data_IF_268382957181
#
_entry.id   IF_268382957181
#
_cell.length_a   1.000
_cell.length_b   1.000
_cell.length_c   1.000
_cell.angle_alpha   90.00
_cell.angle_beta   90.00
_cell.angle_gamma   90.00
#
_symmetry.space_group_name_H-M   'P 1'
#
loop_
_entity.id
_entity.type
_entity.pdbx_description
1 polymer ?
#
# COMPACT_ATOMS: atom_id res chain seq x y z
N UNK A 1 -6.11 5.61 48.08
CA UNK A 1 -4.75 4.85 48.31
C UNK A 1 -5.41 3.40 48.02
N UNK A 2 -6.37 3.13 48.79
CA UNK A 2 -6.88 1.26 48.77
C UNK A 2 -7.02 0.72 46.94
N UNK A 3 -7.75 1.71 46.07
CA UNK A 3 -7.82 0.97 44.59
C UNK A 3 -6.69 1.42 43.99
N UNK A 4 -5.50 1.30 44.55
CA UNK A 4 -4.00 1.43 43.95
C UNK A 4 -3.34 -0.03 44.21
N UNK A 5 -3.84 -0.29 45.49
CA UNK A 5 -3.21 -1.90 45.73
C UNK A 5 -3.69 -3.40 45.56
N UNK A 6 -5.15 -2.76 45.46
CA UNK A 6 -6.22 -3.89 44.80
C UNK A 6 -5.96 -3.87 43.43
N UNK A 7 -5.47 -2.82 42.59
CA UNK A 7 -5.43 -3.12 41.09
C UNK A 7 -3.93 -3.71 40.67
N UNK A 8 -3.09 -3.12 41.43
CA UNK A 8 -1.94 -3.68 41.42
C UNK A 8 -1.38 -5.53 41.82
N UNK A 9 -2.48 -5.50 42.58
CA UNK A 9 -2.54 -7.29 43.37
C UNK A 9 -3.18 -7.68 42.10
N UNK A 10 -4.42 -7.77 41.73
CA UNK A 10 -4.72 -8.23 40.47
C UNK A 10 -4.24 -8.04 39.08
N UNK A 11 -3.42 -6.87 39.03
CA UNK A 11 -2.37 -7.65 37.81
C UNK A 11 -1.93 -8.29 37.82
N UNK A 12 -0.72 -8.20 39.05
CA UNK A 12 0.28 -9.02 39.42
C UNK A 12 -0.77 -11.01 38.92
N UNK A 13 -1.95 -10.81 39.73
CA UNK A 13 -2.71 -12.45 39.87
C UNK A 13 -2.62 -12.84 38.31
N UNK A 14 -3.37 -11.77 37.62
CA UNK A 14 -3.19 -12.09 35.88
C UNK A 14 -2.25 -11.76 35.31
N UNK A 15 -0.83 -11.65 35.54
CA UNK A 15 0.38 -11.90 34.71
C UNK A 15 0.85 -13.09 35.49
N UNK A 16 0.53 -13.58 36.43
CA UNK A 16 0.55 -15.10 37.11
C UNK A 16 0.06 -16.20 36.40
N UNK A 17 -1.26 -15.92 35.84
CA UNK A 17 -1.94 -16.41 35.17
C UNK A 17 -1.94 -16.74 33.55
N UNK A 18 -1.23 -15.52 33.44
CA UNK A 18 -0.62 -15.25 31.20
C UNK A 18 0.64 -16.32 31.30
N UNK A 19 1.51 -16.09 32.65
CA UNK A 19 2.88 -16.81 32.77
C UNK A 19 2.36 -18.11 32.56
N UNK A 20 1.49 -19.13 33.71
CA UNK A 20 2.06 -20.32 34.79
C UNK A 20 0.52 -20.86 33.47
N UNK A 21 -0.27 -20.52 32.59
CA UNK A 21 -1.17 -21.01 31.58
C UNK A 21 -0.56 -21.12 30.80
N UNK A 22 -0.42 -22.29 29.97
CA UNK A 22 0.36 -22.53 28.25
C UNK A 22 -0.48 -22.09 27.57
N UNK A 23 -1.96 -22.26 27.40
CA UNK A 23 -2.58 -21.73 26.52
C UNK A 23 -2.93 -20.09 26.22
N UNK A 24 -3.39 -19.74 27.61
CA UNK A 24 -3.13 -17.68 27.40
C UNK A 24 -1.64 -17.51 27.22
N UNK A 25 -0.79 -17.76 27.14
CA UNK A 25 1.07 -17.65 27.46
C UNK A 25 1.11 -17.45 26.12
N UNK A 26 0.76 -18.71 24.85
CA UNK A 26 0.90 -18.68 23.57
C UNK A 26 -0.18 -18.17 22.92
N UNK A 27 -1.28 -18.00 23.18
CA UNK A 27 -2.39 -17.07 22.86
C UNK A 27 -2.01 -15.68 22.99
N UNK A 28 -1.62 -15.01 23.65
CA UNK A 28 -0.71 -13.54 24.37
C UNK A 28 0.60 -13.22 24.11
N UNK A 29 1.16 -13.95 23.86
CA UNK A 29 3.33 -14.23 23.01
C UNK A 29 3.38 -14.65 22.21
N UNK A 30 3.05 -16.16 22.05
CA UNK A 30 3.91 -16.77 20.54
C UNK A 30 2.76 -16.30 19.46
N UNK A 31 1.38 -16.48 19.45
CA UNK A 31 0.99 -15.82 18.35
C UNK A 31 1.39 -14.66 18.06
N UNK A 32 1.00 -13.46 18.73
CA UNK A 32 1.76 -12.04 17.75
C UNK A 32 2.76 -12.28 17.80
N UNK A 33 3.73 -12.93 17.70
CA UNK A 33 5.28 -13.24 17.72
C UNK A 33 5.15 -13.43 16.56
N UNK A 34 4.25 -14.81 16.65
CA UNK A 34 4.39 -15.72 15.44
C UNK A 34 3.84 -14.95 13.78
N UNK A 35 2.35 -14.30 14.24
CA UNK A 35 2.09 -13.24 13.56
C UNK A 35 2.91 -11.64 12.46
N UNK A 36 3.17 -11.49 13.48
CA UNK A 36 4.84 -10.74 13.51
C UNK A 36 5.34 -11.03 12.59
N UNK A 37 6.19 -11.88 12.48
CA UNK A 37 7.03 -12.70 11.84
C UNK A 37 6.81 -12.99 10.84
N UNK A 38 5.66 -13.48 10.27
CA UNK A 38 4.84 -13.92 9.16
C UNK A 38 4.44 -12.98 8.23
N UNK A 39 4.09 -11.83 8.97
CA UNK A 39 3.26 -9.99 8.27
C UNK A 39 5.02 -9.77 8.04
N UNK A 40 5.88 -9.75 9.02
CA UNK A 40 7.16 -9.35 8.80
C UNK A 40 7.76 -9.66 7.44
N UNK A 41 7.70 -10.74 7.45
CA UNK A 41 8.80 -11.78 6.51
C UNK A 41 8.18 -11.24 4.81
N UNK A 42 6.23 -11.35 4.80
CA UNK A 42 5.51 -10.95 3.63
C UNK A 42 6.57 -9.68 3.33
N UNK A 43 6.01 -8.92 3.78
CA UNK A 43 6.69 -7.01 3.71
C UNK A 43 7.86 -6.69 3.81
N UNK A 44 8.77 -7.77 4.21
CA UNK A 44 10.19 -7.34 4.45
C UNK A 44 10.79 -6.64 2.55
N UNK A 45 9.64 -6.84 1.70
CA UNK A 45 10.46 -6.25 0.11
C UNK A 45 9.16 -5.49 0.08
N UNK A 46 9.37 -4.14 1.02
CA UNK A 46 8.56 -2.99 0.62
C UNK A 46 8.03 -2.80 -0.54
N UNK A 47 8.30 -2.54 -1.57
CA UNK A 47 8.53 -2.20 -3.07
C UNK A 47 8.28 -3.70 -4.03
N UNK A 48 6.88 -3.48 -4.49
CA UNK A 48 6.75 -4.56 -5.89
C UNK A 48 7.63 -4.26 -6.61
N UNK A 49 8.52 -4.74 -7.26
CA UNK A 49 9.10 -4.60 -8.44
C UNK A 49 8.38 -5.49 -10.00
N UNK A 50 8.76 -4.86 -11.16
CA UNK A 50 8.26 -5.40 -11.85
C UNK A 50 7.29 -5.97 -12.15
N UNK A 51 5.39 -5.37 -12.02
CA UNK A 51 4.73 -4.96 -11.65
C UNK A 51 4.12 -5.76 -13.30
N UNK A 52 3.85 -6.42 -14.00
CA UNK A 52 2.94 -7.15 -14.99
C UNK A 52 2.06 -5.84 -15.44
N UNK A 53 2.23 -5.55 -16.57
CA UNK A 53 1.78 -4.24 -17.13
C UNK A 53 1.46 -4.02 -18.75
N UNK A 54 0.48 -3.95 -19.22
CA UNK A 54 0.48 -4.23 -20.31
C UNK A 54 0.57 -2.53 -20.73
N UNK A 55 0.64 -2.16 -22.59
CA UNK A 55 0.04 -1.36 -23.27
C UNK A 55 -0.79 -1.53 -24.40
N UNK A 56 -2.10 -1.12 -24.69
CA UNK A 56 -2.76 -0.94 -25.56
C UNK A 56 -2.48 0.47 -26.99
N UNK A 57 -2.08 0.24 -27.50
CA UNK A 57 -1.66 1.10 -28.22
C UNK A 57 -2.48 1.36 -29.73
N UNK A 58 -3.78 2.15 -29.71
CA UNK A 58 -4.64 2.53 -30.68
C UNK A 58 -3.80 3.08 -31.74
N UNK A 59 -3.30 3.77 -31.40
CA UNK A 59 -2.18 5.55 -32.12
C UNK A 59 -1.28 4.72 -33.44
N UNK A 60 -0.72 3.79 -32.57
CA UNK A 60 0.65 2.98 -32.79
C UNK A 60 1.40 3.83 -34.15
N UNK A 61 1.98 5.23 -32.72
CA UNK A 61 2.87 6.28 -33.35
C UNK A 61 4.09 6.14 -32.66
N UNK A 62 5.16 6.77 -33.66
CA UNK A 62 6.30 7.49 -33.06
C UNK A 62 6.41 7.51 -31.93
N UNK A 63 5.66 8.40 -31.18
CA UNK A 63 5.48 9.09 -29.77
C UNK A 63 4.66 8.41 -29.04
N UNK A 64 3.71 7.42 -29.39
CA UNK A 64 2.85 6.74 -28.30
C UNK A 64 4.09 5.38 -27.77
N UNK A 65 4.80 4.98 -29.02
CA UNK A 65 6.35 4.20 -28.49
C UNK A 65 7.09 4.76 -27.85
N UNK A 66 7.29 5.92 -28.10
CA UNK A 66 8.60 6.60 -27.14
C UNK A 66 8.09 6.62 -25.67
N UNK A 67 6.77 7.04 -25.53
CA UNK A 67 6.35 6.78 -23.77
C UNK A 67 6.31 5.72 -23.36
N UNK A 68 5.68 4.45 -24.44
CA UNK A 68 5.58 3.01 -23.86
C UNK A 68 7.46 2.69 -23.62
N UNK A 69 8.36 2.96 -23.73
CA UNK A 69 9.59 2.52 -23.57
C UNK A 69 9.94 3.47 -22.60
N UNK A 70 9.66 4.69 -22.31
CA UNK A 70 9.68 5.23 -21.09
C UNK A 70 9.25 4.83 -19.66
N UNK A 71 8.38 4.16 -20.00
CA UNK A 71 7.45 3.34 -19.08
C UNK A 71 8.02 2.18 -18.73
N UNK A 72 8.29 1.56 -19.93
CA UNK A 72 9.42 0.41 -19.34
C UNK A 72 11.04 0.76 -18.92
N UNK A 73 10.95 1.81 -18.53
CA UNK A 73 12.38 1.81 -18.15
C UNK A 73 12.25 2.20 -16.69
N UNK A 74 10.46 2.58 -16.08
CA UNK A 74 10.54 2.28 -14.66
C UNK A 74 10.96 1.38 -13.83
N UNK A 75 12.00 0.94 -12.78
CA UNK A 75 11.92 -0.37 -12.38
C UNK A 75 10.68 -1.16 -11.57
N UNK A 76 9.23 -0.47 -11.17
CA UNK A 76 8.19 -0.79 -10.58
C UNK A 76 7.60 -1.37 -12.29
N UNK A 77 7.69 -1.33 -13.70
CA UNK A 77 6.75 -1.54 -14.35
C UNK A 77 7.73 -2.68 -15.86
N UNK A 78 6.47 -3.68 -15.71
CA UNK A 78 7.08 -4.39 -16.54
C UNK A 78 6.44 -5.22 -17.62
N UNK A 79 6.47 -4.42 -18.80
CA UNK A 79 5.85 -4.43 -19.77
C UNK A 79 5.67 -6.50 -20.30
N UNK A 80 4.73 -6.82 -20.44
CA UNK A 80 4.59 -8.31 -20.53
C UNK A 80 4.04 -8.52 -21.94
N UNK A 81 2.68 -7.96 -22.18
CA UNK A 81 2.25 -7.80 -23.80
C UNK A 81 1.63 -6.33 -24.30
N UNK A 82 1.19 -6.56 -25.66
CA UNK A 82 0.83 -5.39 -25.81
C UNK A 82 -0.83 -5.92 -27.03
N UNK A 83 -1.78 -6.04 -25.86
CA UNK A 83 -2.95 -6.49 -26.32
C UNK A 83 -3.21 -5.28 -27.81
N UNK A 84 -3.79 -5.65 -28.09
CA UNK A 84 -4.93 -5.16 -29.54
C UNK A 84 -5.48 -4.52 -29.43
N UNK A 85 -6.23 -4.36 -28.43
CA UNK A 85 -7.69 -3.70 -28.30
C UNK A 85 -7.58 -3.75 -26.99
N UNK A 86 -8.52 -2.89 -26.37
CA UNK A 86 -8.73 -2.70 -25.09
C UNK A 86 -9.88 -3.87 -24.35
N UNK A 87 -10.53 -4.80 -25.10
CA UNK A 87 -11.16 -5.72 -24.52
C UNK A 87 -10.35 -7.01 -24.31
N UNK A 88 -8.84 -7.38 -25.26
CA UNK A 88 -7.65 -8.00 -24.91
C UNK A 88 -7.12 -7.41 -23.35
N UNK A 89 -6.91 -5.99 -23.66
CA UNK A 89 -6.35 -5.40 -22.07
C UNK A 89 -7.03 -6.15 -21.13
N UNK A 90 -8.90 -6.16 -21.03
CA UNK A 90 -9.57 -6.02 -19.74
C UNK A 90 -9.46 -7.67 -19.67
N UNK A 91 -9.90 -8.62 -20.97
CA UNK A 91 -9.58 -9.83 -20.38
C UNK A 91 -8.27 -10.61 -19.67
N UNK A 92 -6.90 -9.90 -20.30
CA UNK A 92 -5.72 -9.97 -19.76
C UNK A 92 -5.85 -9.96 -18.28
N UNK A 93 -6.14 -8.55 -17.91
CA UNK A 93 -6.32 -8.47 -16.58
C UNK A 93 -7.08 -9.01 -15.48
N UNK A 94 -8.42 -9.44 -16.01
CA UNK A 94 -9.40 -9.97 -15.61
C UNK A 94 -8.77 -11.49 -15.09
N UNK A 95 -7.73 -12.20 -16.27
CA UNK A 95 -7.39 -13.28 -16.08
C UNK A 95 -6.14 -13.39 -15.09
N UNK A 96 -5.95 -12.26 -14.34
CA UNK A 96 -4.56 -12.10 -13.23
C UNK A 96 -3.35 -12.31 -14.18
N UNK A 97 -3.14 -11.91 -15.31
CA UNK A 97 -2.03 -11.85 -16.18
C UNK A 97 -1.46 -10.95 -15.83
N UNK A 98 -1.86 -9.62 -15.90
CA UNK A 98 -1.29 -8.17 -16.08
C UNK A 98 -2.21 -7.19 -14.62
N UNK A 99 -1.37 -6.62 -13.99
CA UNK A 99 -2.18 -5.53 -12.77
C UNK A 99 -2.65 -5.11 -13.04
N UNK A 100 -2.41 -4.59 -14.63
CA UNK A 100 -3.52 -3.02 -14.90
C UNK A 100 -2.35 -2.97 -16.77
N UNK A 101 -3.30 -1.81 -17.19
CA UNK A 101 -3.26 -1.58 -18.71
C UNK A 101 -2.92 0.12 -18.76
N UNK A 102 -2.49 0.30 -19.64
CA UNK A 102 -2.30 1.96 -20.48
C UNK A 102 -3.30 1.97 -22.03
N UNK A 103 -3.89 2.71 -21.87
CA UNK A 103 -4.96 2.87 -23.43
C UNK A 103 -3.93 4.07 -23.72
N UNK A 104 -3.07 4.04 -25.49
CA UNK A 104 -3.13 5.52 -26.02
C UNK A 104 -4.53 5.50 -27.16
N UNK A 105 -5.55 6.63 -27.25
CA UNK A 105 -6.27 6.85 -28.22
C UNK A 105 -6.14 6.60 -29.58
N UNK A 106 -6.53 6.04 -30.55
CA UNK A 106 -6.27 6.97 -31.89
C UNK A 106 -6.32 8.03 -32.21
N UNK A 107 -5.52 8.84 -32.88
CA UNK A 107 -4.87 10.09 -33.08
C UNK A 107 -4.06 10.85 -31.80
N UNK A 108 -3.56 10.27 -30.98
CA UNK A 108 -3.09 10.68 -29.36
C UNK A 108 -2.02 11.37 -29.82
N UNK A 109 -0.99 11.45 -31.22
CA UNK A 109 0.23 11.98 -31.36
C UNK A 109 -0.45 13.48 -32.23
N UNK A 110 -1.44 12.88 -32.62
CA UNK A 110 -1.87 14.50 -33.81
C UNK A 110 -2.55 15.51 -32.63
N UNK A 111 -3.18 15.12 -31.65
CA UNK A 111 -3.85 16.08 -30.87
C UNK A 111 -2.48 16.74 -29.94
N UNK A 112 -1.43 15.68 -29.82
CA UNK A 112 -0.13 16.48 -29.00
C UNK A 112 0.40 16.78 -30.03
N UNK A 113 0.47 17.06 -30.91
CA UNK A 113 1.34 17.77 -31.85
C UNK A 113 0.69 19.47 -32.00
N UNK A 114 -0.57 19.55 -32.05
CA UNK A 114 -1.79 20.33 -32.44
C UNK A 114 -1.30 21.19 -31.13
N UNK A 115 -1.36 20.77 -29.83
CA UNK A 115 -1.42 21.05 -28.47
C UNK A 115 -2.61 20.83 -28.17
N UNK A 116 -3.57 20.25 -28.36
CA UNK A 116 -5.28 20.00 -28.38
C UNK A 116 -5.32 19.71 -26.62
N UNK A 117 -4.25 18.79 -26.51
CA UNK A 117 -3.91 16.94 -25.40
C UNK A 117 -4.84 16.21 -25.24
N UNK A 118 -4.19 15.07 -25.11
CA UNK A 118 -4.71 13.88 -25.30
C UNK A 118 -5.42 12.74 -23.95
N UNK A 119 -6.36 12.26 -24.06
CA UNK A 119 -6.53 11.38 -23.13
C UNK A 119 -5.80 10.09 -22.66
N UNK A 120 -5.25 9.67 -22.23
CA UNK A 120 -4.32 8.50 -22.16
C UNK A 120 -5.47 8.04 -21.10
N UNK A 121 -5.64 6.74 -20.87
CA UNK A 121 -6.51 6.12 -19.94
C UNK A 121 -5.60 4.93 -18.99
N UNK A 122 -5.57 4.71 -18.20
CA UNK A 122 -4.97 3.70 -17.02
C UNK A 122 -6.04 2.78 -16.87
N UNK A 123 -5.94 1.96 -16.74
CA UNK A 123 -6.92 0.67 -15.97
C UNK A 123 -6.32 -0.18 -15.06
N UNK A 124 -6.75 -0.41 -14.02
CA UNK A 124 -5.79 -1.08 -12.93
C UNK A 124 -6.91 -2.26 -12.09
N UNK A 125 -6.05 -3.51 -12.21
CA UNK A 125 -6.62 -4.35 -10.99
C UNK A 125 -6.77 -4.32 -9.74
N UNK A 126 -7.62 -3.75 -8.73
CA UNK A 126 -7.56 -3.22 -7.51
C UNK A 126 -7.80 -4.39 -6.60
N UNK A 127 -8.27 -5.40 -7.19
CA UNK A 127 -8.20 -6.62 -6.32
C UNK A 127 -6.72 -6.86 -5.56
N UNK A 128 -5.60 -6.50 -5.99
CA UNK A 128 -4.72 -6.23 -5.50
C UNK A 128 -4.22 -4.69 -5.39
N UNK A 129 -4.29 -4.05 -4.76
CA UNK A 129 -4.28 -2.89 -4.12
C UNK A 129 -3.13 -2.15 -4.38
N UNK A 130 -2.17 -2.88 -3.45
CA UNK A 130 -0.61 -2.27 -3.45
C UNK A 130 -0.13 -1.69 -4.99
N UNK A 131 0.57 -3.25 -5.80
CA UNK A 131 0.52 -2.66 -6.99
C UNK A 131 -0.07 -1.97 -8.31
N UNK A 132 -1.48 -2.31 -8.05
CA UNK A 132 -2.22 -1.00 -8.30
C UNK A 132 -1.42 0.51 -8.16
N UNK A 133 -1.67 0.63 -6.95
CA UNK A 133 -1.11 2.43 -6.34
C UNK A 133 0.15 2.31 -7.08
N UNK A 134 1.35 1.23 -6.68
CA UNK A 134 2.42 1.58 -7.06
C UNK A 134 2.56 1.89 -8.53
N UNK A 135 2.06 0.93 -9.54
CA UNK A 135 1.54 1.36 -11.03
C UNK A 135 1.09 2.85 -11.25
N UNK A 136 0.42 2.91 -10.87
CA UNK A 136 -0.53 4.18 -10.89
C UNK A 136 0.46 5.59 -10.60
N UNK A 137 1.51 5.27 -9.72
CA UNK A 137 2.56 6.24 -9.27
C UNK A 137 3.45 6.34 -10.38
N UNK A 138 3.85 5.07 -11.03
CA UNK A 138 5.16 5.24 -11.74
C UNK A 138 4.58 5.96 -13.20
N UNK A 139 3.41 5.61 -13.51
CA UNK A 139 2.73 6.37 -14.55
C UNK A 139 2.75 7.43 -14.50
N UNK A 140 2.35 8.01 -13.45
CA UNK A 140 1.84 9.41 -13.57
C UNK A 140 3.30 10.00 -13.35
N UNK A 141 4.12 9.68 -12.88
CA UNK A 141 5.65 10.35 -12.69
C UNK A 141 6.50 10.06 -13.80
N UNK A 142 6.32 9.51 -14.88
CA UNK A 142 6.69 8.94 -16.25
C UNK A 142 5.91 10.18 -17.19
N UNK A 143 4.48 10.43 -16.80
CA UNK A 143 4.02 11.60 -17.61
C UNK A 143 4.09 12.46 -17.18
N UNK A 144 4.11 13.10 -15.87
CA UNK A 144 4.62 14.54 -15.48
C UNK A 144 5.95 14.85 -15.96
N UNK A 145 7.16 13.78 -15.92
CA UNK A 145 8.42 14.25 -16.67
C UNK A 145 7.57 14.51 -18.24
N UNK A 146 7.68 13.68 -18.90
CA UNK A 146 6.98 13.53 -20.27
C UNK A 146 6.47 15.07 -20.88
N UNK A 147 5.48 15.38 -20.03
CA UNK A 147 4.99 16.80 -20.11
C UNK A 147 5.70 17.86 -20.14
N UNK A 148 6.25 17.77 -18.64
CA UNK A 148 7.39 19.06 -18.42
C UNK A 148 7.97 19.12 -19.92
N UNK A 149 8.77 17.83 -20.17
CA UNK A 149 9.41 17.83 -21.23
C UNK A 149 8.84 18.73 -23.11
N UNK A 150 7.31 18.52 -22.77
CA UNK A 150 6.76 18.37 -23.95
C UNK A 150 6.36 20.23 -24.23
N UNK A 151 6.05 21.10 -22.70
CA UNK A 151 6.22 21.82 -22.83
C UNK A 151 7.70 22.93 -22.74
N UNK A 152 8.50 21.80 -21.97
CA UNK A 152 9.66 23.05 -22.35
C UNK A 152 10.08 23.13 -23.71
N UNK A 153 9.83 22.22 -24.73
CA UNK A 153 10.07 21.90 -26.22
C UNK A 153 9.38 22.95 -26.84
N UNK A 154 7.91 22.88 -26.34
CA UNK A 154 7.25 24.43 -26.92
C UNK A 154 7.76 25.36 -26.95
N UNK A 155 8.20 26.03 -25.20
CA UNK A 155 8.61 26.95 -25.58
C UNK A 155 9.87 27.49 -25.99
N UNK A 156 10.95 26.39 -25.89
CA UNK A 156 12.20 26.41 -26.90
C UNK A 156 12.19 26.68 -28.20
N UNK A 157 10.89 26.29 -28.98
CA UNK A 157 10.44 26.73 -30.13
C UNK A 157 9.67 28.43 -31.08
N UNK A 158 9.22 28.69 -29.20
CA UNK A 158 8.89 30.20 -29.12
C UNK A 158 10.10 31.01 -29.00
N UNK A 159 11.26 30.54 -29.45
CA UNK A 159 12.82 30.98 -29.15
C UNK A 159 12.98 31.31 -27.19
N UNK A 160 12.57 31.11 -26.46
CA UNK A 160 12.95 31.40 -25.31
C UNK A 160 13.79 30.47 -25.02
N UNK A 161 14.69 31.12 -23.80
CA UNK A 161 15.99 30.30 -23.85
C UNK A 161 15.37 29.59 -22.56
N UNK A 162 16.44 27.76 -22.65
CA UNK A 162 15.74 27.23 -21.91
C UNK A 162 15.88 27.33 -20.37
N UNK A 163 16.75 28.42 -19.74
CA UNK A 163 16.28 28.65 -18.29
C UNK A 163 15.59 29.66 -17.78
N UNK A 164 14.66 30.08 -18.98
CA UNK A 164 13.94 30.53 -18.71
C UNK A 164 12.39 29.75 -18.86
N UNK A 165 12.70 28.99 -20.02
CA UNK A 165 11.65 27.90 -20.38
C UNK A 165 11.35 27.23 -19.15
N UNK A 166 12.35 26.51 -18.27
CA UNK A 166 12.51 25.86 -17.14
C UNK A 166 11.56 26.48 -15.72
N UNK A 167 11.59 27.81 -15.34
CA UNK A 167 11.06 28.58 -14.54
C UNK A 167 9.49 28.86 -14.94
N UNK A 168 9.46 28.85 -16.27
CA UNK A 168 7.65 28.86 -16.84
C UNK A 168 7.21 27.60 -16.48
N UNK A 169 7.74 25.73 -16.87
CA UNK A 169 7.00 24.94 -16.70
C UNK A 169 7.05 24.71 -15.01
N UNK A 170 8.14 25.06 -14.50
CA UNK A 170 7.92 24.68 -12.97
C UNK A 170 8.05 25.80 -11.82
N UNK A 171 6.95 27.05 -12.03
CA UNK A 171 6.96 27.91 -11.47
C UNK A 171 7.26 27.82 -9.47
N UNK A 172 7.06 26.65 -9.34
CA UNK A 172 6.92 26.42 -7.77
C UNK A 172 7.80 24.99 -7.43
N UNK A 173 9.21 25.21 -7.24
CA UNK A 173 9.48 23.96 -7.04
C UNK A 173 9.34 23.29 -5.49
N UNK A 174 8.65 22.12 -5.36
CA UNK A 174 8.08 21.75 -4.36
C UNK A 174 9.35 20.91 -3.68
N UNK A 175 9.68 21.43 -2.82
CA UNK A 175 10.73 20.50 -1.70
C UNK A 175 9.75 19.42 -0.80
N UNK A 176 9.16 18.51 -1.56
CA UNK A 176 8.58 17.46 -1.06
C UNK A 176 9.30 16.89 0.21
N UNK A 177 9.94 16.99 1.08
CA UNK A 177 10.76 15.98 2.35
C UNK A 177 9.18 14.63 2.91
N UNK A 178 9.45 13.55 2.86
CA UNK A 178 8.56 12.49 3.51
C UNK A 178 9.30 12.34 4.91
N UNK A 179 8.69 12.96 5.94
CA UNK A 179 9.56 12.49 7.37
C UNK A 179 8.85 11.49 8.00
N UNK A 180 8.13 10.47 7.77
CA UNK A 180 7.98 9.26 8.24
C UNK A 180 8.08 8.05 7.22
N UNK A 181 7.32 8.37 5.89
CA UNK A 181 7.53 7.68 4.95
C UNK A 181 8.27 7.78 3.94
N UNK A 182 9.86 7.94 3.55
CA UNK A 182 10.39 8.73 2.52
C UNK A 182 10.12 8.18 1.20
N UNK A 183 10.11 6.28 1.57
CA UNK A 183 10.27 5.94 0.16
C UNK A 183 8.66 5.39 -0.20
N UNK A 184 7.71 6.36 0.61
CA UNK A 184 6.29 6.08 0.41
C UNK A 184 5.43 4.84 0.07
N UNK A 185 6.22 3.45 0.92
CA UNK A 185 6.12 2.03 1.15
C UNK A 185 4.75 2.08 1.52
N UNK A 186 4.16 1.40 1.32
CA UNK A 186 2.74 0.47 1.85
C UNK A 186 2.73 -0.22 3.11
N UNK A 187 4.00 -0.53 3.07
CA UNK A 187 4.87 -1.31 4.23
C UNK A 187 4.66 -0.63 5.64
N UNK A 188 5.16 0.03 5.53
CA UNK A 188 5.86 0.89 6.42
C UNK A 188 4.40 1.96 7.40
N UNK A 189 3.44 1.83 6.05
CA UNK A 189 2.12 2.39 7.16
C UNK A 189 1.10 1.14 7.37
N UNK A 190 1.57 0.40 6.51
CA UNK A 190 0.31 -0.46 7.04
C UNK A 190 0.37 -1.81 8.26
N UNK A 191 1.99 -1.72 8.29
CA UNK A 191 2.44 -2.55 9.19
C UNK A 191 2.05 -1.95 10.95
N UNK A 192 2.40 -1.11 11.50
CA UNK A 192 1.88 -0.73 12.77
C UNK A 192 0.54 -0.73 13.12
N UNK A 193 -0.69 -0.44 12.09
CA UNK A 193 -1.66 -0.89 12.26
C UNK A 193 -2.26 -2.24 12.56
N UNK A 194 -1.41 -3.20 11.46
CA UNK A 194 -1.56 -4.36 11.15
C UNK A 194 -0.80 -5.32 12.66
N UNK A 195 0.06 -4.32 13.58
CA UNK A 195 0.57 -5.10 14.74
C UNK A 195 -0.49 -4.62 15.82
N UNK A 196 -0.87 -3.41 15.91
CA UNK A 196 -1.72 -3.22 17.00
C UNK A 196 -3.35 -3.72 17.19
N UNK A 197 -3.52 -4.06 15.56
CA UNK A 197 -4.83 -4.55 15.40
C UNK A 197 -4.58 -6.47 15.72
N UNK A 198 -3.30 -7.09 15.88
CA UNK A 198 -3.17 -8.32 16.32
C UNK A 198 -2.55 -8.44 17.88
N UNK A 199 -2.04 -7.51 18.36
CA UNK A 199 -2.13 -7.14 20.00
C UNK A 199 -3.61 -6.79 20.38
N UNK A 200 -4.48 -6.47 19.84
CA UNK A 200 -5.65 -6.34 20.46
C UNK A 200 -6.64 -7.37 20.08
N UNK A 201 -6.52 -8.39 19.43
CA UNK A 201 -6.97 -9.67 19.27
C UNK A 201 -6.47 -10.54 20.10
N UNK A 202 -5.27 -10.77 20.02
CA UNK A 202 -4.84 -11.72 21.03
C UNK A 202 -4.96 -11.43 22.47
N UNK A 203 -4.68 -10.09 22.59
CA UNK A 203 -5.13 -9.45 23.95
C UNK A 203 -6.48 -10.08 24.07
N UNK A 204 -8.01 -10.03 23.52
CA UNK A 204 -9.08 -10.30 23.54
C UNK A 204 -9.61 -11.49 23.96
N UNK A 205 -8.98 -12.46 23.11
CA UNK A 205 -9.00 -13.81 22.97
C UNK A 205 -8.26 -14.41 24.30
N UNK A 206 -7.10 -14.32 24.88
CA UNK A 206 -6.37 -14.38 26.11
C UNK A 206 -7.19 -13.97 27.02
N UNK A 207 -7.84 -13.02 26.87
CA UNK A 207 -8.49 -11.92 28.08
C UNK A 207 -9.80 -13.21 28.47
N UNK A 208 -10.62 -13.46 27.52
CA UNK A 208 -11.77 -14.93 27.31
C UNK A 208 -11.50 -16.12 28.13
N UNK A 209 -9.68 -16.63 27.16
CA UNK A 209 -9.30 -17.92 28.07
C UNK A 209 -9.19 -17.53 29.23
N UNK A 210 -8.45 -16.53 29.62
CA UNK A 210 -8.57 -16.30 31.24
C UNK A 210 -9.71 -16.12 32.12
N UNK A 211 -10.61 -15.82 31.39
CA UNK A 211 -12.23 -15.51 31.98
C UNK A 211 -12.43 -17.19 32.66
N UNK A 212 -12.65 -17.96 31.03
CA UNK A 212 -13.10 -19.00 31.12
C UNK A 212 -12.54 -20.38 32.04
N UNK A 213 -10.97 -19.94 32.42
CA UNK A 213 -10.36 -20.66 33.18
C UNK A 213 -10.57 -20.57 34.46
N UNK A 214 -10.84 -19.20 34.86
CA UNK A 214 -11.58 -18.86 36.28
C UNK A 214 -12.35 -19.96 36.41
N UNK A 215 -13.59 -19.14 35.37
CA UNK A 215 -14.80 -20.45 35.93
C UNK A 215 -14.51 -21.79 35.87
N UNK A 216 -13.71 -22.47 35.36
CA UNK A 216 -13.61 -23.74 35.28
C UNK A 216 -13.01 -24.03 36.36
N UNK A 217 -12.26 -23.39 36.75
CA UNK A 217 -11.52 -24.06 38.34
C UNK A 217 -12.49 -23.20 39.67
N UNK A 218 -13.76 -22.04 39.42
CA UNK A 218 -14.53 -22.13 40.48
C UNK A 218 -13.92 -20.37 41.33
N UNK A 219 -12.90 -20.26 40.17
CA UNK A 219 -12.25 -18.90 41.19
C UNK A 219 -12.83 -17.80 41.13
N UNK A 220 -13.73 -17.81 40.14
CA UNK A 220 -14.78 -16.12 40.11
C UNK A 220 -16.39 -16.53 41.42
N UNK A 221 -16.22 -17.41 41.52
CA UNK A 221 -17.57 -17.54 42.63
C UNK A 221 -16.68 -17.17 44.23
N UNK A 222 -15.14 -17.30 44.07
CA UNK A 222 -14.54 -17.21 45.16
C UNK A 222 -14.61 -15.87 45.37
N UNK A 223 -14.23 -15.36 44.33
CA UNK A 223 -14.07 -14.06 44.63
C UNK A 223 -15.08 -12.88 44.47
N UNK A 224 -16.21 -13.55 43.93
CA UNK A 224 -17.52 -12.33 44.26
C UNK A 224 -18.22 -12.65 45.46
N UNK A 225 -17.64 -14.21 46.45
CA UNK A 225 -17.78 -14.18 47.90
C UNK A 225 -17.42 -12.78 48.83
N UNK A 226 -16.22 -12.95 47.98
CA UNK A 226 -14.91 -12.28 48.84
C UNK A 226 -15.18 -10.59 48.45
N UNK A 227 -15.89 -10.24 47.75
CA UNK A 227 -15.91 -8.69 47.41
C UNK A 227 -17.47 -8.49 47.82
N UNK A 228 -18.30 -9.52 48.64
CA UNK A 228 -19.44 -8.60 49.11
C UNK A 228 -20.66 -8.73 48.88
N UNK A 229 -20.50 -8.90 47.77
CA UNK A 229 -22.12 -8.83 46.48
C UNK A 229 -22.21 -10.18 46.28
N UNK A 230 -22.60 -11.43 47.01
CA UNK A 230 -23.83 -12.04 46.59
C UNK A 230 -24.70 -12.16 45.88
N UNK A 231 -24.99 -12.43 45.17
CA UNK A 231 -26.59 -12.57 44.56
C UNK A 231 -27.58 -14.00 45.57
#
# INVERSE_FOLDING_TARGET
MHNRQNFIQGFKEEMKTVISDHSVLLTVIAAPLLYVFLMGSIYWNKEVKQIPFAVVDLDKTPTSQKLTRLLSADPTIRIENRPSTYQEGVNEMYALKIQGFLLFPKGFEKHLLKGEGSDVKLYLNTTRFLPSNDLNRAVNTVFQTVDAGIRLHYYATKGLNKKYGMQLINPVMADVRPIYNSTNNYGDYLLPGLLFLILQQTLLIGLGESFVRRRERGELKEILQKDGNGI
#
